data_IF_602506694744
#
_entry.id   IF_602506694744
#
_cell.length_a   1.000
_cell.length_b   1.000
_cell.length_c   1.000
_cell.angle_alpha   90.00
_cell.angle_beta   90.00
_cell.angle_gamma   90.00
#
_symmetry.space_group_name_H-M   'P 1'
#
loop_
_entity.id
_entity.type
_entity.pdbx_description
1 polymer ?
#
# COMPACT_ATOMS: atom_id res chain seq x y z
N UNK A 1 3.77 -7.47 10.59
CA UNK A 1 2.51 -7.78 11.22
C UNK A 1 1.88 -6.96 12.23
N UNK A 2 0.72 -6.51 11.41
CA UNK A 2 -0.20 -5.59 12.56
C UNK A 2 -1.06 -6.37 13.59
N UNK A 3 -0.87 -5.62 15.12
CA UNK A 3 -1.66 -6.37 16.43
C UNK A 3 -3.31 -6.09 16.14
N UNK A 4 -3.82 -5.81 14.83
CA UNK A 4 -5.33 -5.96 14.72
C UNK A 4 -5.38 -6.79 13.36
N UNK A 5 -6.07 -7.82 14.29
CA UNK A 5 -6.37 -8.78 12.82
C UNK A 5 -5.67 -9.48 12.11
N UNK A 6 -5.89 -10.58 11.87
CA UNK A 6 -5.69 -11.89 10.45
C UNK A 6 -6.21 -11.54 9.21
N UNK A 7 -6.86 -10.85 9.14
CA UNK A 7 -7.64 -10.73 8.40
C UNK A 7 -6.74 -9.20 7.44
N UNK A 8 -6.60 -8.61 8.11
CA UNK A 8 -5.74 -7.55 7.42
C UNK A 8 -4.00 -7.36 7.22
N UNK A 9 -3.49 -7.67 6.39
CA UNK A 9 -1.99 -7.48 6.02
C UNK A 9 -1.71 -5.95 5.70
N UNK A 10 -0.36 -5.57 6.00
CA UNK A 10 0.00 -4.47 5.77
C UNK A 10 1.46 -5.17 4.77
N UNK A 11 2.04 -4.76 3.90
CA UNK A 11 3.29 -4.54 2.82
C UNK A 11 3.56 -3.09 2.63
N UNK A 12 4.58 -2.61 3.28
CA UNK A 12 5.70 -1.36 3.14
C UNK A 12 6.61 -1.89 2.26
N UNK A 13 6.04 -0.82 1.16
CA UNK A 13 6.99 -0.70 0.01
C UNK A 13 7.85 0.16 -0.10
N UNK A 14 7.80 1.60 0.80
CA UNK A 14 8.55 2.00 1.33
C UNK A 14 9.05 2.63 2.47
N UNK A 15 9.90 2.74 3.17
CA UNK A 15 9.68 3.37 4.59
C UNK A 15 10.97 4.13 4.42
N UNK A 16 11.78 5.26 5.62
CA UNK A 16 12.55 6.23 5.72
C UNK A 16 12.23 7.23 4.92
N UNK A 17 13.19 8.50 4.94
CA UNK A 17 13.31 9.79 4.37
C UNK A 17 13.60 9.45 3.04
N UNK A 18 14.24 8.38 2.34
CA UNK A 18 14.52 8.23 0.90
C UNK A 18 13.37 8.62 -0.10
N UNK A 19 13.29 9.37 -1.26
CA UNK A 19 13.05 9.65 -2.22
C UNK A 19 11.76 10.94 -1.43
N UNK A 20 11.82 11.48 -0.79
CA UNK A 20 10.73 12.46 -0.08
C UNK A 20 11.14 13.69 -1.15
N UNK A 21 10.00 14.11 -1.55
CA UNK A 21 9.89 15.34 -2.47
C UNK A 21 10.10 15.36 -4.29
N UNK A 22 10.36 14.09 -4.53
CA UNK A 22 10.03 13.40 -5.35
C UNK A 22 9.56 12.13 -5.75
N UNK A 23 8.99 12.67 -7.51
CA UNK A 23 7.66 11.21 -7.82
C UNK A 23 8.43 10.05 -7.48
N UNK A 24 7.70 9.41 -6.94
CA UNK A 24 8.23 7.53 -6.70
C UNK A 24 6.40 6.71 -7.58
N UNK A 25 7.90 5.70 -8.53
CA UNK A 25 6.79 5.13 -9.05
C UNK A 25 6.96 3.52 -8.68
N UNK A 26 5.64 3.17 -8.38
CA UNK A 26 5.74 1.46 -7.85
C UNK A 26 4.46 0.63 -8.81
N UNK A 27 5.41 -0.40 -9.06
CA UNK A 27 4.34 -1.44 -9.46
C UNK A 27 4.66 -2.53 -8.83
N UNK A 28 3.18 -3.20 -8.39
CA UNK A 28 3.09 -4.76 -7.63
C UNK A 28 2.54 -5.69 -8.06
N UNK A 29 2.93 -7.09 -8.18
CA UNK A 29 1.91 -7.86 -8.25
C UNK A 29 1.04 -8.62 -7.32
N UNK A 30 -0.37 -7.88 -7.17
CA UNK A 30 -1.32 -8.03 -6.34
C UNK A 30 -1.69 -9.29 -6.00
N UNK A 31 -1.54 -10.26 -6.83
CA UNK A 31 -1.68 -11.77 -6.54
C UNK A 31 -0.83 -12.09 -6.16
N UNK A 32 0.79 -12.19 -6.42
CA UNK A 32 2.17 -12.36 -5.59
C UNK A 32 2.35 -11.89 -3.72
N UNK A 33 1.62 -10.54 -4.03
CA UNK A 33 1.21 -10.00 -2.97
C UNK A 33 0.50 -10.50 -1.96
N UNK A 34 -0.88 -11.26 -2.30
CA UNK A 34 -1.82 -11.51 -1.26
C UNK A 34 -1.52 -12.76 -0.77
N UNK A 35 -0.89 -14.36 -1.84
CA UNK A 35 -0.53 -14.67 -1.67
C UNK A 35 0.84 -14.73 -0.60
N UNK A 36 1.75 -14.32 -0.38
CA UNK A 36 2.62 -14.14 0.27
C UNK A 36 2.03 -13.64 1.58
N UNK A 37 1.03 -12.47 1.57
CA UNK A 37 0.55 -11.78 3.06
C UNK A 37 -0.18 -13.02 3.64
N UNK A 38 -1.18 -13.78 2.95
CA UNK A 38 -2.03 -15.00 3.35
C UNK A 38 -2.23 -16.45 3.40
N UNK A 39 -0.91 -16.49 2.31
CA UNK A 39 -0.46 -18.14 1.79
C UNK A 39 -1.58 -18.84 1.27
N UNK A 40 -2.58 -18.16 0.42
CA UNK A 40 -4.04 -18.50 -0.30
C UNK A 40 -3.78 -17.64 -1.44
N UNK A 41 -4.76 -18.34 -2.45
CA UNK A 41 -4.79 -17.56 -3.57
C UNK A 41 -6.07 -16.86 -3.50
N UNK A 42 -6.17 -15.32 -3.91
CA UNK A 42 -7.61 -14.21 -3.93
C UNK A 42 -7.95 -14.73 -4.86
N UNK A 43 -9.46 -13.85 -4.49
CA UNK A 43 -10.49 -14.19 -5.01
C UNK A 43 -10.30 -12.66 -6.13
N UNK A 44 -11.53 -12.16 -7.10
CA UNK A 44 -11.74 -11.10 -7.88
C UNK A 44 -11.21 -9.70 -6.62
N UNK A 45 -10.48 -8.90 -7.27
CA UNK A 45 -10.65 -7.73 -6.84
C UNK A 45 -12.20 -6.86 -6.23
N UNK A 46 -12.45 -6.45 -5.68
CA UNK A 46 -14.28 -5.79 -5.79
C UNK A 46 -13.51 -4.33 -4.93
N UNK A 47 -12.25 -3.81 -4.79
CA UNK A 47 -12.41 -2.57 -4.79
C UNK A 47 -10.74 -2.09 -4.43
N UNK A 48 -10.23 -0.77 -4.54
CA UNK A 48 -8.94 -0.56 -4.66
C UNK A 48 -9.16 0.82 -3.72
N UNK A 49 -8.45 1.19 -2.49
CA UNK A 49 -8.36 2.52 -1.31
C UNK A 49 -7.05 3.08 -1.47
N UNK A 50 -6.74 4.68 -2.07
CA UNK A 50 -5.46 5.05 -1.81
C UNK A 50 -5.91 6.14 -0.34
N UNK A 51 -4.72 6.02 0.22
CA UNK A 51 -4.88 7.09 1.61
C UNK A 51 -3.47 7.62 1.84
N UNK A 52 -3.76 8.46 2.26
CA UNK A 52 -2.59 9.10 3.39
C UNK A 52 -3.10 9.30 4.46
N UNK A 53 -2.10 8.71 5.62
CA UNK A 53 -2.84 8.50 7.07
C UNK A 53 -1.04 9.23 7.51
N UNK A 54 -1.68 10.04 8.23
CA UNK A 54 -0.43 11.19 8.88
C UNK A 54 -1.23 10.85 10.56
N UNK A 55 -1.70 9.47 10.80
CA UNK A 55 -1.78 9.59 12.73
C UNK A 55 -1.02 9.88 13.67
N UNK A 56 0.43 9.77 13.36
CA UNK A 56 1.32 9.01 14.48
C UNK A 56 2.42 10.32 14.89
N UNK A 57 2.53 11.94 14.00
CA UNK A 57 3.30 12.90 14.01
C UNK A 57 3.00 14.03 14.71
N UNK A 58 1.51 14.21 14.39
CA UNK A 58 0.91 15.75 14.45
C UNK A 58 1.05 16.71 13.82
N UNK A 59 1.97 15.91 12.50
CA UNK A 59 2.38 17.09 11.22
C UNK A 59 1.27 16.73 10.60
N UNK A 60 1.09 17.97 9.74
CA UNK A 60 0.57 18.59 8.16
C UNK A 60 1.15 17.62 7.06
N UNK A 61 0.75 17.01 5.95
CA UNK A 61 1.60 16.28 5.20
C UNK A 61 0.49 16.34 3.70
N UNK A 62 1.23 16.95 2.74
CA UNK A 62 0.79 17.01 1.65
C UNK A 62 1.01 15.56 0.45
N UNK A 63 0.38 14.68 0.28
CA UNK A 63 0.70 13.79 -0.82
C UNK A 63 -0.05 14.34 -1.68
N UNK A 64 0.24 13.96 -2.90
CA UNK A 64 0.00 14.15 -4.35
C UNK A 64 0.03 12.84 -5.10
N UNK A 65 -1.05 12.69 -5.48
CA UNK A 65 -1.51 10.82 -6.29
C UNK A 65 -1.16 11.44 -7.68
N UNK A 66 0.02 10.35 -9.19
CA UNK A 66 -0.52 10.85 -10.15
C UNK A 66 -1.16 9.72 -10.82
N UNK A 67 -1.01 9.05 -12.10
CA UNK A 67 -1.75 8.04 -12.81
C UNK A 67 -1.72 6.92 -11.94
N UNK A 68 -3.32 5.64 -11.76
CA UNK A 68 -3.30 4.88 -11.15
C UNK A 68 -4.08 4.06 -12.06
N UNK A 69 -3.15 2.60 -12.29
CA UNK A 69 -3.74 2.14 -13.32
C UNK A 69 -3.35 0.51 -12.60
N UNK A 70 -5.05 0.19 -12.77
CA UNK A 70 -4.74 -1.96 -12.50
C UNK A 70 -4.84 -2.26 -14.00
N UNK A 71 -4.15 -2.96 -14.44
CA UNK A 71 -3.57 -3.79 -15.36
C UNK A 71 -4.01 -5.40 -15.02
N UNK A 72 -4.41 -6.08 -15.91
CA UNK A 72 -4.31 -7.78 -15.89
C UNK A 72 -3.33 -8.28 -16.62
#
# INVERSE_FOLDING_TARGET
SSPRTSRIKMIVVNSGGDGVGAWQYHRRDLTKDFQMAFSEVPGKIIGLGLLTDTDNTRTQVNAIYGDIELKK
#
